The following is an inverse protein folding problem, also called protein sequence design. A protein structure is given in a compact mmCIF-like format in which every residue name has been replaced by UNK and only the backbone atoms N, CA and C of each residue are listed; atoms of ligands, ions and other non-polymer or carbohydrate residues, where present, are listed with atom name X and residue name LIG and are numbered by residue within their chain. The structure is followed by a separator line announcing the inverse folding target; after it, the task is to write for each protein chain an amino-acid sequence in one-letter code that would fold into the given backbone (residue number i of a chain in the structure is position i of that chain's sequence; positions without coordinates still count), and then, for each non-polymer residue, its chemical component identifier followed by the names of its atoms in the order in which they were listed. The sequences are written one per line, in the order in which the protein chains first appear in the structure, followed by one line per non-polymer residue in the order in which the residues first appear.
data_IF_184823686437
#
_entry.id   IF_184823686437
#
_cell.length_a   1.000
_cell.length_b   1.000
_cell.length_c   1.000
_cell.angle_alpha   90.00
_cell.angle_beta   90.00
_cell.angle_gamma   90.00
#
_symmetry.space_group_name_H-M   'P 1'
#
loop_
_entity.id
_entity.type
_entity.pdbx_description
1 polymer ?
#
# COMPACT_ATOMS: atom_id res chain seq x y z
N UNK A 1 -11.75 -29.27 -68.79
CA UNK A 1 -10.67 -28.65 -70.04
C UNK A 1 -9.78 -27.98 -69.44
N UNK A 2 -8.08 -29.09 -70.09
CA UNK A 2 -7.63 -28.37 -71.01
C UNK A 2 -7.12 -27.81 -70.67
N UNK A 3 -5.42 -27.32 -70.98
CA UNK A 3 -4.33 -27.94 -71.42
C UNK A 3 -2.96 -27.66 -70.72
N UNK A 4 -1.88 -27.97 -69.94
CA UNK A 4 -0.68 -28.09 -70.67
C UNK A 4 -0.18 -26.92 -71.34
N UNK A 5 1.14 -26.92 -71.41
CA UNK A 5 2.19 -27.72 -70.83
C UNK A 5 3.68 -27.19 -71.08
N UNK A 6 5.25 -27.53 -70.49
CA UNK A 6 5.89 -27.96 -71.12
C UNK A 6 7.35 -26.78 -71.22
N UNK A 7 7.90 -26.94 -71.76
CA UNK A 7 9.60 -28.19 -71.64
C UNK A 7 10.31 -27.27 -71.44
N UNK A 8 11.52 -27.29 -70.71
CA UNK A 8 12.81 -27.58 -71.60
C UNK A 8 13.56 -26.59 -72.07
N UNK A 9 15.27 -26.21 -71.34
CA UNK A 9 16.31 -26.93 -71.67
C UNK A 9 17.67 -25.86 -71.47
N UNK A 10 18.19 -26.49 -70.23
CA UNK A 10 19.89 -27.06 -70.59
C UNK A 10 20.87 -26.53 -71.33
N UNK A 11 21.94 -26.71 -70.74
CA UNK A 11 23.33 -26.34 -71.80
C UNK A 11 23.94 -24.60 -71.48
N UNK A 12 25.58 -25.18 -71.04
CA UNK A 12 26.36 -26.10 -70.37
C UNK A 12 27.78 -24.66 -70.78
N UNK A 13 28.52 -24.73 -69.53
CA UNK A 13 29.80 -25.08 -69.63
C UNK A 13 31.33 -24.06 -70.05
N UNK A 14 32.14 -24.15 -69.97
CA UNK A 14 33.84 -23.46 -69.56
C UNK A 14 33.94 -22.33 -69.32
N UNK A 15 34.42 -21.93 -68.31
CA UNK A 15 35.88 -22.61 -68.07
C UNK A 15 36.65 -21.02 -68.30
N UNK A 16 37.87 -20.72 -67.20
CA UNK A 16 39.09 -20.46 -66.90
C UNK A 16 39.10 -19.89 -65.91
N UNK A 17 40.67 -20.01 -65.22
CA UNK A 17 40.99 -20.10 -64.49
C UNK A 17 42.08 -19.00 -64.04
N UNK A 18 41.91 -17.84 -62.99
CA UNK A 18 43.04 -16.96 -63.03
C UNK A 18 43.20 -16.41 -61.43
N UNK A 19 43.80 -17.39 -61.08
CA UNK A 19 44.35 -17.14 -59.80
C UNK A 19 45.16 -15.19 -58.99
N UNK A 20 44.46 -14.74 -58.86
CA UNK A 20 45.72 -13.90 -57.65
C UNK A 20 45.04 -13.60 -56.14
N UNK A 21 45.89 -14.11 -55.18
CA UNK A 21 46.30 -13.59 -54.18
C UNK A 21 45.57 -12.67 -53.37
N UNK A 22 45.44 -13.09 -52.00
CA UNK A 22 45.47 -12.94 -50.83
C UNK A 22 45.62 -11.25 -50.35
N UNK A 23 44.20 -10.97 -49.92
CA UNK A 23 43.98 -10.27 -48.62
C UNK A 23 43.08 -11.06 -47.05
N UNK A 24 43.67 -10.89 -46.61
CA UNK A 24 43.03 -11.43 -44.96
C UNK A 24 42.85 -10.45 -44.37
N UNK A 25 41.49 -10.16 -44.67
CA UNK A 25 40.42 -9.05 -43.75
C UNK A 25 39.40 -9.71 -43.16
N UNK A 26 40.00 -10.65 -41.86
CA UNK A 26 38.82 -11.18 -40.92
C UNK A 26 38.06 -10.06 -40.39
N UNK A 27 37.19 -9.65 -40.57
CA UNK A 27 36.20 -8.92 -40.80
C UNK A 27 34.68 -10.20 -39.38
N UNK A 28 36.00 -10.08 -37.88
CA UNK A 28 35.65 -10.44 -36.73
C UNK A 28 34.09 -9.76 -36.58
N UNK A 29 32.57 -10.53 -37.09
CA UNK A 29 31.56 -9.88 -36.32
C UNK A 29 31.42 -9.97 -35.28
N UNK A 30 31.69 -8.34 -34.45
CA UNK A 30 31.54 -8.16 -32.94
C UNK A 30 29.71 -8.75 -33.13
N UNK A 31 30.23 -10.40 -32.15
CA UNK A 31 29.33 -10.56 -31.52
C UNK A 31 28.46 -9.70 -30.93
N UNK A 32 27.61 -9.32 -30.89
CA UNK A 32 27.03 -8.43 -29.78
C UNK A 32 26.57 -9.06 -28.65
N UNK A 33 27.65 -8.78 -27.74
CA UNK A 33 27.48 -9.24 -26.19
C UNK A 33 26.02 -8.14 -25.57
N UNK A 34 25.37 -9.18 -25.91
CA UNK A 34 24.04 -9.08 -24.45
C UNK A 34 24.55 -8.55 -23.25
N UNK A 35 24.92 -7.49 -23.07
CA UNK A 35 25.93 -6.79 -22.18
C UNK A 35 24.45 -7.19 -20.83
N UNK A 36 24.80 -8.05 -20.23
CA UNK A 36 24.35 -7.98 -18.86
C UNK A 36 24.18 -6.75 -18.23
N UNK A 37 23.65 -5.62 -18.00
CA UNK A 37 23.72 -4.09 -17.90
C UNK A 37 24.17 -4.79 -16.19
N UNK A 38 25.79 -4.76 -15.50
CA UNK A 38 25.82 -4.93 -14.07
C UNK A 38 25.22 -4.15 -13.51
N UNK A 39 24.18 -4.56 -12.28
CA UNK A 39 23.05 -3.97 -11.25
C UNK A 39 24.25 -2.85 -10.69
N UNK A 40 24.19 -1.38 -10.66
CA UNK A 40 25.14 -0.34 -9.89
C UNK A 40 25.10 -1.05 -8.41
N UNK A 41 26.54 -0.93 -7.85
CA UNK A 41 26.27 -1.27 -6.93
C UNK A 41 26.08 0.32 -5.89
N UNK A 42 25.27 -0.08 -4.61
CA UNK A 42 24.93 0.98 -3.70
C UNK A 42 23.39 1.62 -3.48
N UNK A 43 22.46 0.51 -4.32
CA UNK A 43 21.21 0.84 -4.52
C UNK A 43 20.40 0.35 -2.96
N UNK A 44 19.57 1.23 -2.83
CA UNK A 44 18.70 1.12 -1.33
C UNK A 44 17.28 1.33 -2.00
N UNK A 45 16.55 0.56 -1.61
CA UNK A 45 15.10 0.79 -1.34
C UNK A 45 14.81 1.13 0.42
N UNK A 46 14.41 2.46 0.74
CA UNK A 46 13.85 2.63 1.62
C UNK A 46 12.27 2.25 2.37
N UNK A 47 12.22 2.42 3.51
CA UNK A 47 10.67 1.66 3.73
C UNK A 47 10.78 3.55 5.01
N UNK A 48 9.46 3.78 4.74
CA UNK A 48 9.15 5.73 5.29
C UNK A 48 8.08 5.06 6.73
N UNK A 49 8.07 4.73 7.62
CA UNK A 49 6.48 4.47 8.57
C UNK A 49 7.27 4.52 10.32
N UNK A 50 5.98 4.03 11.13
CA UNK A 50 6.35 3.89 12.59
C UNK A 50 7.06 2.67 12.31
N UNK A 51 8.06 2.50 13.18
CA UNK A 51 8.29 1.25 13.26
C UNK A 51 8.97 1.13 15.18
N UNK A 52 8.64 2.19 15.77
CA UNK A 52 9.02 2.36 17.81
C UNK A 52 8.21 3.42 17.61
N UNK A 53 7.67 3.73 19.27
CA UNK A 53 6.79 4.69 19.80
C UNK A 53 5.50 4.13 20.13
N UNK A 54 4.62 5.38 20.28
CA UNK A 54 3.35 5.20 20.50
C UNK A 54 2.57 5.37 19.32
N UNK A 55 2.61 5.36 18.56
CA UNK A 55 1.78 6.04 17.11
C UNK A 55 1.16 4.65 16.33
N UNK A 56 0.67 3.82 16.71
CA UNK A 56 0.37 2.22 15.95
C UNK A 56 1.79 1.87 15.49
N UNK A 57 2.66 2.06 15.80
CA UNK A 57 4.08 1.25 15.29
C UNK A 57 3.64 -0.07 14.56
N UNK A 58 2.68 -1.01 14.94
CA UNK A 58 2.27 -2.23 14.60
C UNK A 58 2.10 -2.32 13.05
N UNK A 59 1.31 -1.19 12.89
CA UNK A 59 1.10 -1.12 10.94
C UNK A 59 2.55 -1.12 10.33
N UNK A 60 3.10 0.00 10.62
CA UNK A 60 5.00 -0.08 10.13
C UNK A 60 5.22 -1.04 10.08
N UNK A 61 5.23 -1.85 11.19
CA UNK A 61 6.33 -2.94 11.50
C UNK A 61 5.71 -4.00 10.36
N UNK A 62 4.62 -3.94 10.30
CA UNK A 62 4.18 -4.98 8.97
C UNK A 62 4.30 -4.46 7.82
N UNK A 63 4.33 -3.54 7.27
CA UNK A 63 4.81 -3.40 6.11
C UNK A 63 6.54 -3.23 6.02
N UNK A 64 7.51 -2.98 6.93
CA UNK A 64 8.46 -2.61 6.91
C UNK A 64 9.36 -4.56 6.45
N UNK A 65 8.10 -5.24 7.45
CA UNK A 65 8.54 -6.30 7.44
C UNK A 65 8.62 -7.17 5.74
N UNK A 66 6.89 -6.47 5.44
CA UNK A 66 7.17 -6.51 3.82
C UNK A 66 8.53 -6.22 2.68
N UNK A 67 8.75 -5.20 2.70
CA UNK A 67 9.93 -4.33 2.38
C UNK A 67 10.69 -5.52 2.76
N UNK A 68 11.19 -6.29 3.69
CA UNK A 68 12.66 -6.74 3.71
C UNK A 68 12.49 -7.83 3.05
N UNK A 69 11.43 -8.79 3.08
CA UNK A 69 11.29 -9.59 2.74
C UNK A 69 11.43 -9.70 0.91
N UNK A 70 10.53 -8.76 0.11
CA UNK A 70 10.90 -8.63 -1.11
C UNK A 70 12.20 -8.23 -1.32
N UNK A 71 12.74 -7.47 -0.56
CA UNK A 71 14.55 -7.37 -0.83
C UNK A 71 15.57 -8.55 -0.84
N UNK A 72 15.72 -9.50 0.13
CA UNK A 72 15.75 -10.61 0.87
C UNK A 72 15.53 -11.30 -0.52
N UNK A 73 14.33 -11.53 -1.05
CA UNK A 73 14.18 -12.50 -2.18
C UNK A 73 14.60 -12.40 -3.39
N UNK A 74 14.79 -10.89 -3.82
CA UNK A 74 15.75 -10.22 -5.29
C UNK A 74 16.92 -10.74 -4.99
N UNK A 75 17.57 -10.31 -3.93
CA UNK A 75 18.74 -10.35 -4.05
C UNK A 75 19.26 -11.73 -3.73
N UNK A 76 18.62 -12.88 -3.36
CA UNK A 76 18.77 -14.08 -3.30
C UNK A 76 18.52 -14.71 -5.20
N UNK A 77 17.72 -14.29 -5.61
CA UNK A 77 17.60 -14.67 -6.70
C UNK A 77 18.21 -13.69 -8.05
N UNK A 78 18.66 -12.76 -7.48
CA UNK A 78 19.53 -11.60 -8.18
C UNK A 78 21.03 -11.51 -8.07
N UNK A 79 22.07 -12.39 -7.39
CA UNK A 79 23.09 -12.40 -6.64
C UNK A 79 23.57 -11.67 -7.40
N UNK A 80 24.24 -10.82 -8.37
CA UNK A 80 24.73 -10.03 -9.10
C UNK A 80 23.97 -8.86 -8.84
N UNK A 81 22.97 -8.42 -8.53
CA UNK A 81 22.13 -6.92 -8.17
C UNK A 81 22.19 -6.98 -7.11
N UNK A 82 22.81 -6.36 -5.69
CA UNK A 82 22.14 -6.21 -4.35
C UNK A 82 21.94 -5.23 -4.47
N UNK A 83 20.78 -4.77 -3.88
CA UNK A 83 19.61 -3.99 -2.95
C UNK A 83 19.23 -3.94 -1.78
N UNK A 84 19.76 -3.20 -0.88
CA UNK A 84 19.67 -2.20 0.68
C UNK A 84 18.69 -2.35 0.99
N UNK A 85 18.57 -2.44 2.04
CA UNK A 85 16.95 -1.92 3.32
C UNK A 85 17.32 -0.63 3.99
N UNK A 86 16.65 0.04 3.80
CA UNK A 86 16.98 1.14 5.27
C UNK A 86 15.68 2.20 5.31
N UNK A 87 15.52 1.94 6.80
CA UNK A 87 14.07 2.60 7.59
C UNK A 87 14.40 4.06 7.85
N UNK A 88 13.12 4.53 7.95
CA UNK A 88 13.18 6.05 8.08
C UNK A 88 12.42 6.00 9.33
N UNK A 89 12.34 6.05 10.10
CA UNK A 89 11.35 5.85 11.60
C UNK A 89 11.00 6.73 12.10
N UNK A 90 9.60 7.28 11.68
CA UNK A 90 8.73 8.34 11.96
C UNK A 90 8.28 8.00 13.16
N UNK A 91 8.53 7.48 14.13
CA UNK A 91 7.41 7.14 15.28
C UNK A 91 5.98 7.21 15.19
N UNK A 92 4.99 7.20 13.65
CA UNK A 92 3.99 7.44 13.10
C UNK A 92 3.54 9.24 13.73
N UNK A 93 4.93 10.21 14.22
CA UNK A 93 4.66 11.39 13.74
C UNK A 93 5.08 11.97 13.10
N UNK A 94 3.99 12.65 12.18
CA UNK A 94 4.20 13.82 11.27
C UNK A 94 5.10 15.09 11.14
N UNK A 95 5.37 15.51 12.12
CA UNK A 95 6.24 16.38 12.66
C UNK A 95 7.55 15.51 12.27
N UNK A 96 8.25 14.52 12.49
CA UNK A 96 9.31 14.13 11.99
C UNK A 96 9.47 13.55 10.85
N UNK A 97 8.15 13.89 9.74
CA UNK A 97 8.75 13.34 8.53
C UNK A 97 9.58 14.80 7.60
N UNK A 98 9.73 15.91 7.94
CA UNK A 98 10.83 16.25 7.03
C UNK A 98 11.67 16.35 7.18
N UNK A 99 12.44 16.20 8.72
CA UNK A 99 13.86 15.82 8.50
C UNK A 99 14.22 14.34 8.05
N UNK A 100 13.21 13.40 8.50
CA UNK A 100 13.64 12.10 7.63
C UNK A 100 13.24 12.25 6.41
N UNK A 101 12.79 12.62 5.71
CA UNK A 101 12.42 12.68 3.86
C UNK A 101 13.68 13.57 3.44
N UNK A 102 14.34 14.82 3.99
CA UNK A 102 15.57 15.54 3.92
C UNK A 102 16.87 14.36 3.75
N UNK A 103 17.14 13.78 5.18
CA UNK A 103 17.84 12.67 5.20
C UNK A 103 17.76 11.48 4.09
N UNK A 104 16.40 11.31 3.82
CA UNK A 104 16.73 10.08 2.62
C UNK A 104 17.09 10.70 1.27
N UNK A 105 16.55 12.05 0.56
CA UNK A 105 16.76 12.76 -0.48
C UNK A 105 18.25 13.01 -0.65
N UNK A 106 19.10 13.06 0.52
CA UNK A 106 20.22 13.56 0.56
C UNK A 106 21.19 12.07 0.50
N UNK A 107 21.00 10.55 0.57
CA UNK A 107 21.67 9.21 0.64
C UNK A 107 20.97 9.12 -0.62
N UNK A 108 21.96 9.22 -1.99
CA UNK A 108 21.86 9.44 -3.13
C UNK A 108 21.57 7.93 -3.74
N UNK A 109 22.08 6.51 -2.65
CA UNK A 109 21.78 5.32 -2.57
C UNK A 109 20.27 5.28 -2.28
N UNK A 110 19.69 6.30 -2.00
CA UNK A 110 18.01 5.53 -1.96
C UNK A 110 17.68 6.15 -3.22
N UNK A 111 17.34 4.96 -3.91
CA UNK A 111 16.09 5.61 -5.30
C UNK A 111 14.80 5.26 -5.25
N UNK A 112 14.01 4.68 -4.50
CA UNK A 112 12.83 4.50 -3.95
C UNK A 112 12.56 4.48 -2.70
N UNK A 113 11.17 5.06 -2.13
CA UNK A 113 10.63 4.96 -0.92
C UNK A 113 9.19 3.95 -1.07
N UNK A 114 9.27 2.89 0.19
CA UNK A 114 7.99 2.54 0.26
C UNK A 114 7.80 3.01 1.42
N UNK A 115 5.88 3.61 1.06
CA UNK A 115 5.99 4.41 2.05
C UNK A 115 5.52 6.26 1.37
N UNK A 116 4.94 7.28 2.24
CA UNK A 116 4.91 7.07 3.94
C UNK A 116 4.01 6.55 4.29
N UNK A 117 4.32 5.40 5.45
CA UNK A 117 2.98 4.67 5.38
C UNK A 117 1.53 5.20 6.29
N UNK A 118 2.09 6.45 6.66
CA UNK A 118 0.51 7.16 7.47
C UNK A 118 0.29 8.71 6.41
N UNK A 119 -0.72 9.14 6.42
CA UNK A 119 -1.40 9.98 5.28
C UNK A 119 -0.48 11.31 6.47
N UNK A 120 -0.46 11.62 7.42
CA UNK A 120 -0.06 12.89 8.07
C UNK A 120 1.75 13.04 7.24
N UNK A 121 2.42 11.42 7.67
CA UNK A 121 3.43 11.86 7.09
C UNK A 121 3.18 12.01 5.61
N UNK A 122 2.71 11.56 4.96
CA UNK A 122 2.43 11.77 3.58
C UNK A 122 2.55 12.90 3.27
N UNK A 123 1.87 13.96 3.83
CA UNK A 123 1.55 15.10 3.32
C UNK A 123 2.82 15.84 3.67
N UNK A 124 3.33 15.71 4.74
CA UNK A 124 4.86 16.08 5.19
C UNK A 124 5.49 16.14 4.64
N UNK A 125 6.19 14.99 4.40
CA UNK A 125 7.16 14.27 3.46
C UNK A 125 7.42 14.48 1.85
N UNK A 126 6.11 14.05 1.15
CA UNK A 126 6.01 13.89 -0.15
C UNK A 126 6.21 15.39 -1.03
N UNK A 127 6.13 16.86 -0.13
CA UNK A 127 6.59 17.76 -1.32
C UNK A 127 7.88 17.59 -1.23
N UNK A 128 8.99 17.19 -0.63
CA UNK A 128 10.27 16.89 -0.01
C UNK A 128 10.95 16.07 -1.01
N UNK A 129 9.64 15.05 -1.04
CA UNK A 129 10.82 13.89 -2.29
C UNK A 129 9.66 13.71 -3.39
N UNK A 130 9.18 15.01 -4.08
CA UNK A 130 8.31 15.54 -5.33
C UNK A 130 9.38 16.29 -5.80
N UNK A 131 10.08 17.53 -4.65
CA UNK A 131 11.34 18.27 -5.39
C UNK A 131 12.48 18.04 -5.57
N UNK A 132 12.71 16.82 -4.72
CA UNK A 132 14.30 15.73 -5.27
C UNK A 132 13.84 14.55 -6.30
N UNK A 133 12.72 14.54 -6.71
CA UNK A 133 12.33 13.21 -7.93
C UNK A 133 12.32 11.90 -6.96
N UNK A 134 12.09 11.85 -6.00
CA UNK A 134 12.30 10.29 -5.44
C UNK A 134 11.00 9.77 -5.57
N UNK A 135 10.79 8.47 -6.41
CA UNK A 135 9.57 7.99 -6.33
C UNK A 135 9.11 7.83 -4.86
N UNK A 136 7.80 7.23 -4.85
CA UNK A 136 7.67 6.81 -3.37
C UNK A 136 6.09 5.67 -3.53
N UNK A 137 6.34 4.91 -3.70
CA UNK A 137 4.92 3.77 -3.39
C UNK A 137 4.11 3.79 -2.01
N UNK A 138 3.27 4.12 -1.34
CA UNK A 138 2.57 4.35 -0.58
C UNK A 138 1.65 3.21 -0.33
N UNK A 139 1.73 2.13 0.77
CA UNK A 139 1.16 0.59 0.70
C UNK A 139 -0.01 0.52 1.81
N UNK A 140 -0.24 1.92 2.24
CA UNK A 140 -1.55 2.23 3.24
C UNK A 140 -2.00 3.95 3.52
N UNK A 141 -1.39 4.95 2.97
CA UNK A 141 -1.42 6.14 3.41
C UNK A 141 -3.21 6.26 2.57
N UNK A 142 -4.28 6.41 2.96
CA UNK A 142 -5.67 6.56 1.96
C UNK A 142 -5.96 7.66 2.13
N UNK A 143 -5.57 8.70 2.81
CA UNK A 143 -5.79 9.63 2.48
C UNK A 143 -6.40 10.59 0.96
N UNK A 144 -7.37 10.86 0.10
CA UNK A 144 -7.32 11.41 -0.95
C UNK A 144 -7.12 12.47 -1.66
N UNK A 145 -6.59 13.43 -0.30
CA UNK A 145 -5.79 14.81 -0.64
C UNK A 145 -4.11 14.52 -1.26
N UNK A 146 -3.77 13.56 -0.79
CA UNK A 146 -2.85 13.25 -1.35
C UNK A 146 -2.13 13.23 -2.69
N UNK A 147 -3.43 12.56 -3.45
CA UNK A 147 -3.06 12.46 -4.78
C UNK A 147 -3.57 14.12 -5.75
N UNK A 148 -3.90 14.84 -4.73
CA UNK A 148 -4.55 16.59 -5.50
C UNK A 148 -3.33 16.74 -5.58
N UNK A 149 -2.04 17.32 -4.85
CA UNK A 149 -1.01 17.96 -5.19
C UNK A 149 -0.07 18.25 -6.10
N UNK A 150 -0.45 17.46 -7.28
CA UNK A 150 0.02 17.29 -8.31
C UNK A 150 1.82 16.87 -8.26
N UNK A 151 1.89 16.06 -7.14
CA UNK A 151 3.26 15.10 -6.80
C UNK A 151 3.87 14.22 -7.79
N UNK A 152 4.61 14.01 -8.67
CA UNK A 152 4.34 13.37 -9.81
C UNK A 152 5.26 11.87 -9.48
N UNK A 153 6.26 12.09 -8.36
CA UNK A 153 6.67 10.87 -7.62
C UNK A 153 5.80 10.13 -6.90
N UNK A 154 4.44 10.17 -6.52
CA UNK A 154 3.06 9.43 -5.58
C UNK A 154 2.66 8.45 -6.45
N UNK A 155 2.35 7.21 -5.53
CA UNK A 155 1.98 6.50 -6.45
C UNK A 155 1.39 5.52 -4.89
N UNK A 156 -0.32 5.02 -5.12
CA UNK A 156 -0.52 4.73 -3.98
C UNK A 156 -1.29 2.89 -4.57
N UNK A 157 -0.69 2.09 -3.47
CA UNK A 157 -0.86 0.50 -3.75
C UNK A 157 -2.17 -0.07 -3.53
N UNK A 158 -2.97 1.10 -2.65
CA UNK A 158 -4.71 0.54 -2.31
C UNK A 158 -5.47 1.33 -2.27
N UNK A 159 -6.88 1.50 -2.45
CA UNK A 159 -7.90 2.25 -2.82
C UNK A 159 -7.69 3.55 -1.86
N UNK A 160 -8.39 4.45 -1.69
CA UNK A 160 -8.03 5.67 -1.09
C UNK A 160 -9.40 5.92 -0.22
N UNK A 161 -9.59 7.18 0.42
CA UNK A 161 -10.88 7.23 1.24
C UNK A 161 -12.21 7.41 0.80
N UNK A 162 -12.04 8.28 -0.31
CA UNK A 162 -13.11 8.59 -1.40
C UNK A 162 -14.04 6.82 -1.66
N UNK A 163 -13.29 5.72 -1.61
CA UNK A 163 -13.92 4.82 -1.48
C UNK A 163 -14.43 3.75 -0.57
N UNK A 164 -13.42 4.19 0.42
CA UNK A 164 -13.78 3.40 1.89
C UNK A 164 -14.47 4.26 2.55
N UNK A 165 -14.94 5.56 2.20
CA UNK A 165 -15.83 6.24 3.75
C UNK A 165 -17.13 6.14 2.79
N UNK A 166 -17.91 6.05 1.59
CA UNK A 166 -18.99 5.51 1.02
C UNK A 166 -19.62 3.78 0.99
N UNK A 167 -18.47 3.20 1.46
CA UNK A 167 -18.33 1.99 1.45
C UNK A 167 -18.67 1.75 2.60
N UNK A 168 -18.44 2.20 3.92
CA UNK A 168 -18.39 2.15 4.99
C UNK A 168 -19.86 2.50 5.29
N UNK A 169 -20.35 3.73 4.77
CA UNK A 169 -21.51 4.15 5.11
C UNK A 169 -22.73 3.89 4.54
N UNK A 170 -22.28 3.09 3.41
CA UNK A 170 -23.55 2.19 2.34
C UNK A 170 -23.55 0.98 3.30
N UNK A 171 -22.60 0.22 4.28
CA UNK A 171 -22.78 -0.86 5.27
C UNK A 171 -23.26 -0.27 6.56
N UNK A 172 -23.40 0.84 6.70
CA UNK A 172 -24.17 0.89 8.10
C UNK A 172 -25.58 1.29 7.83
N UNK A 173 -25.76 1.76 6.24
CA UNK A 173 -27.22 2.07 5.92
C UNK A 173 -28.19 1.06 5.77
N UNK A 174 -27.43 0.23 5.06
CA UNK A 174 -27.91 -0.97 4.65
C UNK A 174 -28.03 -2.36 4.82
N UNK A 175 -26.98 -2.87 5.72
CA UNK A 175 -26.75 -3.66 6.58
C UNK A 175 -27.19 -3.73 8.16
N UNK A 176 -26.62 -2.17 8.31
CA UNK A 176 -27.12 -2.31 10.20
C UNK A 176 -28.12 -1.70 9.77
N UNK A 177 -28.63 -1.20 8.86
CA UNK A 177 -29.92 -0.40 9.33
C UNK A 177 -30.07 1.03 10.40
N UNK A 178 -28.88 2.08 10.62
CA UNK A 178 -28.81 2.56 11.47
C UNK A 178 -29.20 3.62 11.35
N UNK A 179 -29.88 4.29 12.33
CA UNK A 179 -30.90 5.71 11.83
C UNK A 179 -30.13 6.67 12.88
N UNK A 180 -29.11 6.25 13.57
CA UNK A 180 -28.81 7.41 14.66
C UNK A 180 -26.95 7.08 14.76
N UNK A 181 -26.30 7.67 13.91
CA UNK A 181 -24.63 7.38 14.39
C UNK A 181 -24.19 8.12 14.70
N UNK A 182 -23.22 8.09 15.94
CA UNK A 182 -21.68 9.11 15.99
C UNK A 182 -20.58 8.55 15.18
N UNK A 183 -20.00 9.93 15.08
CA UNK A 183 -18.82 10.19 14.29
C UNK A 183 -17.78 10.65 15.17
N UNK A 184 -16.96 9.75 15.54
CA UNK A 184 -15.51 10.24 16.42
C UNK A 184 -14.76 10.15 15.19
N UNK A 185 -13.50 10.93 15.56
CA UNK A 185 -12.25 11.14 15.19
C UNK A 185 -10.96 11.23 15.98
N UNK A 186 -9.54 10.78 15.73
CA UNK A 186 -8.99 11.38 16.32
C UNK A 186 -7.91 12.26 16.22
N UNK A 187 -8.43 13.34 15.32
CA UNK A 187 -7.73 14.85 15.16
C UNK A 187 -6.03 14.71 13.80
N UNK A 188 -5.92 13.00 13.23
CA UNK A 188 -5.20 12.46 12.53
C UNK A 188 -5.61 13.24 11.09
N UNK A 189 -4.55 13.20 10.22
CA UNK A 189 -4.86 13.74 8.65
C UNK A 189 -5.86 12.67 8.00
N UNK A 190 -5.71 11.34 8.74
CA UNK A 190 -6.20 10.09 8.11
C UNK A 190 -7.61 10.15 8.68
N UNK A 191 -7.75 10.15 9.81
CA UNK A 191 -8.88 9.58 10.96
C UNK A 191 -10.14 10.56 10.39
N UNK A 192 -9.45 11.91 10.81
CA UNK A 192 -10.24 13.04 10.52
C UNK A 192 -10.99 13.16 8.91
N UNK A 193 -10.12 12.81 8.08
CA UNK A 193 -10.53 12.54 6.64
C UNK A 193 -11.14 11.40 5.83
N UNK A 194 -11.25 10.51 6.73
CA UNK A 194 -12.19 9.40 6.67
C UNK A 194 -13.53 9.25 7.31
N UNK A 195 -13.66 10.30 8.63
CA UNK A 195 -14.74 10.48 9.62
C UNK A 195 -15.59 11.41 8.99
N UNK A 196 -14.75 12.48 8.01
CA UNK A 196 -15.63 13.17 7.24
C UNK A 196 -16.23 13.27 6.29
N UNK A 197 -15.50 12.07 5.32
CA UNK A 197 -16.47 11.57 4.23
C UNK A 197 -17.91 10.49 4.60
N UNK A 198 -17.48 9.95 6.06
CA UNK A 198 -18.56 9.10 6.28
C UNK A 198 -19.46 9.60 7.03
N UNK A 199 -19.24 10.90 7.69
CA UNK A 199 -20.02 12.01 8.35
C UNK A 199 -21.02 12.29 6.90
N UNK A 200 -20.33 12.94 5.98
CA UNK A 200 -20.85 13.62 4.42
C UNK A 200 -21.97 12.53 4.20
N UNK A 201 -21.76 11.36 4.42
CA UNK A 201 -22.38 10.34 3.63
C UNK A 201 -23.57 9.65 3.87
N UNK A 202 -23.68 9.50 5.41
CA UNK A 202 -25.00 9.28 6.31
C UNK A 202 -25.65 10.04 6.57
N UNK A 203 -25.38 11.51 6.80
CA UNK A 203 -25.92 12.64 6.61
C UNK A 203 -27.07 12.61 5.49
N UNK A 204 -26.29 12.75 3.72
CA UNK A 204 -26.73 12.35 2.45
C UNK A 204 -27.87 11.24 2.42
N UNK A 205 -27.81 10.27 3.27
CA UNK A 205 -28.32 8.68 3.59
C UNK A 205 -29.30 9.23 4.13
N UNK A 206 -29.52 10.47 5.12
CA UNK A 206 -31.06 10.70 6.05
C UNK A 206 -30.88 9.94 7.40
N UNK A 207 -29.17 9.65 7.79
CA UNK A 207 -29.13 9.46 9.02
C UNK A 207 -28.66 10.63 9.93
N UNK A 208 -29.26 10.48 11.59
CA UNK A 208 -28.77 11.54 12.31
C UNK A 208 -27.39 11.44 12.87
N UNK A 209 -26.60 12.13 12.63
CA UNK A 209 -25.08 12.11 13.01
C UNK A 209 -24.93 13.20 13.84
N UNK A 210 -24.37 12.23 14.87
CA UNK A 210 -23.83 13.49 15.93
C UNK A 210 -21.89 13.19 16.19
N UNK A 211 -21.93 14.45 16.45
CA UNK A 211 -20.59 14.67 16.10
C UNK A 211 -19.89 14.93 17.42
N UNK A 212 -19.46 14.43 18.11
CA UNK A 212 -18.57 14.55 19.79
C UNK A 212 -17.64 15.50 19.37
N UNK A 213 -16.97 15.89 18.43
CA UNK A 213 -15.33 16.13 18.83
C UNK A 213 -14.44 15.34 17.77
N UNK A 214 -13.05 15.43 18.02
CA UNK A 214 -12.09 14.60 17.78
C UNK A 214 -11.48 14.20 19.55
N UNK A 215 -10.91 13.11 19.51
CA UNK A 215 -10.69 12.50 20.87
C UNK A 215 -9.11 12.98 20.49
N UNK A 216 -8.53 12.98 22.09
CA UNK A 216 -6.88 12.55 21.65
C UNK A 216 -6.51 11.63 22.03
N UNK A 217 -4.91 11.69 22.41
CA UNK A 217 -4.09 10.52 22.60
C UNK A 217 -4.38 10.49 24.22
N UNK A 218 -4.61 11.20 24.97
CA UNK A 218 -4.91 10.52 26.49
C UNK A 218 -5.63 9.51 27.12
N UNK A 219 -6.39 8.77 26.10
CA UNK A 219 -7.12 7.24 26.33
C UNK A 219 -8.05 7.84 27.47
N UNK A 220 -8.51 8.69 27.47
CA UNK A 220 -9.36 8.89 28.70
C UNK A 220 -10.38 9.72 28.02
N UNK A 221 -11.57 9.34 27.80
CA UNK A 221 -12.76 9.71 26.49
C UNK A 221 -14.20 9.99 27.88
N UNK A 222 -14.26 10.58 28.56
CA UNK A 222 -15.91 10.72 29.20
C UNK A 222 -16.24 11.36 28.90
N UNK A 223 -16.19 12.47 28.44
CA UNK A 223 -16.94 13.72 27.48
C UNK A 223 -17.75 13.40 26.35
N UNK A 224 -16.73 12.31 25.12
CA UNK A 224 -16.90 11.78 24.04
C UNK A 224 -18.09 10.76 24.04
N UNK A 225 -18.06 9.97 25.40
CA UNK A 225 -18.88 8.78 25.82
C UNK A 225 -20.12 9.23 26.70
N UNK A 226 -20.07 10.29 27.33
CA UNK A 226 -21.46 10.81 27.75
C UNK A 226 -22.36 11.45 26.68
N UNK A 227 -21.95 11.90 25.70
CA UNK A 227 -22.19 12.91 24.92
C UNK A 227 -22.85 11.46 23.80
N UNK A 228 -21.97 10.78 23.27
CA UNK A 228 -22.42 9.35 22.12
C UNK A 228 -23.79 8.52 23.05
N UNK A 229 -23.76 8.45 24.68
CA UNK A 229 -24.72 7.92 25.24
C UNK A 229 -25.91 8.62 25.36
N UNK A 230 -25.76 10.14 25.47
CA UNK A 230 -26.64 10.76 25.06
C UNK A 230 -27.91 10.87 24.00
N UNK A 231 -27.10 10.41 22.88
CA UNK A 231 -27.47 10.68 21.62
C UNK A 231 -28.31 9.52 21.44
N UNK A 232 -28.07 8.03 22.18
CA UNK A 232 -28.57 6.99 21.50
C UNK A 232 -28.75 6.62 20.38
N UNK A 233 -27.60 6.29 20.40
CA UNK A 233 -26.91 6.17 18.75
C UNK A 233 -27.38 4.46 18.66
N UNK A 234 -27.41 4.25 17.68
CA UNK A 234 -27.47 2.41 16.99
C UNK A 234 -25.94 2.28 16.37
N UNK A 235 -25.01 2.95 16.03
CA UNK A 235 -23.44 2.63 15.86
C UNK A 235 -23.06 3.72 16.39
N UNK A 236 -21.23 3.87 15.99
CA UNK A 236 -20.41 4.87 16.23
C UNK A 236 -19.24 4.47 15.30
N UNK A 237 -19.12 5.30 14.51
CA UNK A 237 -17.78 5.51 13.88
C UNK A 237 -16.84 6.34 14.54
N UNK A 238 -15.69 5.31 14.19
CA UNK A 238 -14.36 6.10 14.78
C UNK A 238 -13.02 6.19 13.80
N UNK A 239 -12.89 7.08 12.84
CA UNK A 239 -12.13 7.34 12.38
C UNK A 239 -10.92 7.75 13.31
N UNK A 240 -9.98 6.30 12.63
CA UNK A 240 -8.55 6.44 13.76
C UNK A 240 -7.88 5.72 13.47
N UNK A 241 -7.07 5.57 14.57
CA UNK A 241 -5.88 4.49 15.05
C UNK A 241 -6.00 3.55 15.66
N UNK A 242 -5.47 2.36 15.78
CA UNK A 242 -6.28 1.37 17.01
C UNK A 242 -6.08 1.32 18.56
N UNK A 243 -4.66 2.02 18.29
CA UNK A 243 -4.27 3.00 19.82
C UNK A 243 -5.39 3.83 20.86
N UNK A 244 -6.20 4.10 20.12
CA UNK A 244 -7.19 5.43 20.12
C UNK A 244 -8.73 4.34 20.21
N UNK A 245 -8.65 3.85 18.73
CA UNK A 245 -10.27 3.14 19.16
C UNK A 245 -10.25 1.92 20.14
N UNK A 246 -9.05 1.44 20.63
CA UNK A 246 -9.05 0.30 21.54
C UNK A 246 -9.98 0.68 22.94
N UNK A 247 -9.23 1.63 23.46
CA UNK A 247 -9.20 2.56 24.70
C UNK A 247 -10.99 3.32 24.83
N UNK A 248 -11.36 3.74 23.38
CA UNK A 248 -12.93 4.04 23.35
C UNK A 248 -13.77 3.55 22.99
N UNK A 249 -13.65 1.99 22.13
CA UNK A 249 -14.24 1.10 22.12
C UNK A 249 -14.99 0.51 23.68
N UNK A 250 -13.94 0.07 24.61
CA UNK A 250 -13.79 -0.01 26.11
C UNK A 250 -14.78 1.01 26.60
N UNK A 251 -14.39 2.25 26.53
CA UNK A 251 -15.24 3.22 27.57
C UNK A 251 -16.68 3.47 26.64
N UNK A 252 -16.68 3.32 25.68
CA UNK A 252 -18.33 3.07 25.18
C UNK A 252 -18.92 2.22 25.69
N UNK A 253 -18.77 1.01 25.45
CA UNK A 253 -19.19 -0.38 26.44
C UNK A 253 -19.26 -0.26 27.69
N UNK A 254 -18.12 0.62 28.85
CA UNK A 254 -18.75 0.23 29.91
C UNK A 254 -19.60 1.66 30.44
N UNK A 255 -19.57 2.82 29.81
CA UNK A 255 -20.29 3.53 29.66
C UNK A 255 -21.50 3.04 29.55
N UNK A 256 -22.25 2.41 28.93
CA UNK A 256 -23.06 1.50 28.34
C UNK A 256 -23.80 2.54 26.93
N UNK A 257 -23.20 2.36 26.09
CA UNK A 257 -23.27 2.76 24.99
C UNK A 257 -23.64 1.26 24.50
N UNK A 258 -24.90 1.00 23.49
CA UNK A 258 -25.11 -0.30 23.08
C UNK A 258 -25.02 -0.21 21.71
N UNK A 259 -24.51 0.99 20.83
CA UNK A 259 -24.27 1.00 19.40
C UNK A 259 -23.00 0.12 18.70
N UNK A 260 -23.34 -0.39 18.10
CA UNK A 260 -22.25 -1.12 16.79
C UNK A 260 -21.02 -0.27 16.72
N UNK A 261 -19.47 -0.60 17.62
CA UNK A 261 -18.39 -0.01 17.05
C UNK A 261 -17.97 -0.34 15.57
N UNK A 262 -18.03 0.72 14.78
CA UNK A 262 -17.18 0.46 13.56
C UNK A 262 -15.95 1.30 13.31
N UNK A 263 -15.01 1.03 12.91
CA UNK A 263 -13.39 1.77 12.10
C UNK A 263 -13.24 1.85 11.31
N UNK A 264 -12.37 2.38 10.65
CA UNK A 264 -11.84 2.18 9.15
C UNK A 264 -10.11 1.14 9.52
N UNK A 265 -9.30 1.29 8.43
CA UNK A 265 -8.50 0.33 8.23
C UNK A 265 -7.09 0.51 9.15
N UNK A 266 -6.92 1.92 9.40
CA UNK A 266 -5.85 2.01 11.18
C UNK A 266 -6.23 1.54 12.15
N UNK A 267 -7.71 1.05 12.14
CA UNK A 267 -7.83 0.15 13.53
C UNK A 267 -7.62 -1.09 13.13
N UNK A 268 -7.82 -1.62 12.48
CA UNK A 268 -7.68 -3.29 11.66
C UNK A 268 -6.41 -4.26 12.10
N UNK A 269 -6.07 -3.99 13.37
CA UNK A 269 -4.74 -4.59 14.07
C UNK A 269 -5.49 -5.50 15.25
N UNK A 270 -4.45 -6.29 16.05
CA UNK A 270 -4.97 -7.25 16.83
C UNK A 270 -4.52 -5.76 18.32
N UNK A 271 -4.33 -5.05 18.37
CA UNK A 271 -3.72 -3.88 19.16
C UNK A 271 -5.16 -3.53 19.22
N UNK A 272 -6.13 -3.37 18.67
CA UNK A 272 -7.20 -2.66 19.12
C UNK A 272 -8.06 -3.72 19.67
N UNK A 273 -7.77 -4.84 19.33
CA UNK A 273 -8.93 -6.20 20.20
C UNK A 273 -7.89 -6.05 21.83
N UNK A 274 -7.19 -5.70 21.68
CA UNK A 274 -5.59 -6.07 23.15
C UNK A 274 -6.85 -4.88 23.76
N UNK A 275 -6.61 -2.97 23.20
CA UNK A 275 -7.06 -2.20 23.63
C UNK A 275 -8.68 -2.10 24.25
N UNK A 276 -9.25 -2.54 23.09
CA UNK A 276 -10.45 -2.38 23.92
C UNK A 276 -11.02 -3.81 24.77
N UNK A 277 -10.26 -5.03 24.79
CA UNK A 277 -10.41 -6.58 25.45
C UNK A 277 -12.01 -7.07 25.08
N UNK A 278 -12.82 -7.44 25.90
CA UNK A 278 -14.04 -7.48 25.55
C UNK A 278 -15.28 -7.00 25.22
N UNK A 279 -14.67 -5.11 25.04
CA UNK A 279 -15.66 -4.66 23.84
C UNK A 279 -15.45 -4.76 22.56
N UNK A 280 -13.94 -5.38 22.10
CA UNK A 280 -14.12 -5.35 21.11
C UNK A 280 -15.15 -6.21 19.84
N UNK A 281 -15.72 -7.33 21.31
CA UNK A 281 -16.48 -8.12 20.41
C UNK A 281 -17.85 -7.52 20.20
N UNK A 282 -17.82 -8.21 18.30
CA UNK A 282 -18.90 -7.53 17.57
C UNK A 282 -18.22 -6.22 17.11
N UNK A 283 -17.29 -5.51 17.38
CA UNK A 283 -17.00 -4.44 16.25
C UNK A 283 -16.52 -4.73 14.84
N UNK A 284 -16.56 -4.18 13.89
CA UNK A 284 -16.84 -3.99 12.72
C UNK A 284 -15.40 -3.09 12.33
N UNK A 285 -14.37 -3.79 11.55
CA UNK A 285 -13.33 -2.64 10.96
C UNK A 285 -13.49 -3.27 9.52
N UNK A 286 -12.70 -1.70 8.89
CA UNK A 286 -12.75 -1.55 7.05
C UNK A 286 -11.53 -1.61 6.85
N UNK A 287 -11.71 -2.14 5.27
CA UNK A 287 -10.05 -1.96 5.20
C UNK A 287 -9.78 -2.21 3.51
N UNK A 288 -9.43 -0.99 2.82
CA UNK A 288 -9.12 -1.62 1.39
C UNK A 288 -7.97 -2.71 1.30
N UNK A 289 -7.81 -3.61 1.74
CA UNK A 289 -6.56 -4.48 1.88
C UNK A 289 -7.37 -5.97 2.97
N UNK A 290 -6.78 -6.76 2.71
CA UNK A 290 -6.76 -7.82 3.08
C UNK A 290 -6.58 -8.18 4.51
N UNK A 291 -6.94 -8.40 6.05
CA UNK A 291 -6.17 -8.57 7.01
C UNK A 291 -5.37 -9.65 7.16
N UNK A 292 -5.94 -10.76 6.75
CA UNK A 292 -5.21 -12.06 6.58
C UNK A 292 -4.89 -12.54 5.16
N UNK A 293 -3.93 -13.16 4.83
CA UNK A 293 -3.74 -13.72 3.71
C UNK A 293 -4.07 -15.12 3.98
N UNK A 294 -5.30 -15.77 3.33
CA UNK A 294 -5.71 -17.10 3.69
C UNK A 294 -5.83 -17.51 1.86
N UNK A 295 -5.85 -17.48 0.80
CA UNK A 295 -5.97 -17.63 -0.01
C UNK A 295 -4.87 -18.66 -0.73
N UNK A 296 -4.84 -19.99 -1.34
CA UNK A 296 -3.21 -20.61 -1.75
C UNK A 296 -2.75 -20.30 -2.25
N UNK A 297 -2.87 -19.22 -3.23
CA UNK A 297 -1.57 -18.40 -3.97
C UNK A 297 -0.92 -17.66 -3.20
N UNK A 298 -1.17 -17.49 -1.74
CA UNK A 298 -0.73 -16.26 -1.08
C UNK A 298 0.20 -17.18 -0.04
N UNK A 299 0.10 -18.25 0.30
CA UNK A 299 0.57 -19.07 1.09
C UNK A 299 2.59 -19.47 0.81
N UNK A 300 2.88 -19.70 -0.40
CA UNK A 300 4.54 -18.92 -0.15
C UNK A 300 4.80 -17.43 0.35
N UNK A 301 4.26 -16.57 0.41
CA UNK A 301 4.20 -15.31 1.17
C UNK A 301 4.42 -15.67 2.34
N UNK A 302 2.93 -15.97 2.81
CA UNK A 302 2.95 -15.98 4.61
C UNK A 302 4.10 -17.11 4.95
N UNK A 303 4.20 -18.54 4.23
CA UNK A 303 5.08 -18.95 4.88
C UNK A 303 6.81 -18.60 5.20
N UNK A 304 7.00 -17.40 3.84
CA UNK A 304 8.41 -17.11 4.03
C UNK A 304 8.25 -15.90 5.28
N UNK A 305 7.27 -15.17 5.38
CA UNK A 305 7.42 -14.02 6.02
C UNK A 305 6.98 -14.73 7.43
N UNK A 306 6.03 -15.57 7.88
CA UNK A 306 6.58 -16.54 9.13
C UNK A 306 7.65 -17.30 9.24
N UNK A 307 8.68 -17.33 8.82
CA UNK A 307 10.12 -18.22 8.93
C UNK A 307 10.93 -17.23 8.90
N UNK A 308 10.75 -16.17 8.65
CA UNK A 308 11.72 -14.79 8.66
C UNK A 308 11.25 -13.99 10.23
N UNK A 309 10.30 -13.94 10.21
CA UNK A 309 9.88 -12.54 11.51
C UNK A 309 8.82 -13.32 12.39
N UNK A 310 8.74 -14.68 12.03
CA UNK A 310 8.12 -15.53 13.49
C UNK A 310 6.78 -14.78 13.99
N UNK A 311 6.27 -14.37 13.17
CA UNK A 311 4.85 -13.92 13.32
C UNK A 311 3.99 -14.27 11.43
N UNK A 312 2.96 -14.01 11.91
CA UNK A 312 2.13 -14.00 10.28
C UNK A 312 2.20 -12.76 9.48
N UNK A 313 1.86 -12.46 8.60
CA UNK A 313 1.82 -10.90 7.63
C UNK A 313 0.27 -10.52 8.54
N UNK A 314 0.45 -9.14 8.72
CA UNK A 314 -0.66 -8.82 8.81
C UNK A 314 -1.32 -7.48 7.72
N UNK A 315 -2.21 -6.55 8.20
CA UNK A 315 -2.68 -5.70 7.50
C UNK A 315 -1.59 -4.84 6.76
N UNK A 316 -1.30 -4.80 5.13
CA UNK A 316 -0.81 -4.21 4.38
C UNK A 316 0.67 -4.95 4.16
N UNK A 317 1.14 -5.62 4.98
CA UNK A 317 1.97 -6.77 4.76
C UNK A 317 2.41 -6.78 3.02
N UNK A 318 1.37 -7.06 2.63
CA UNK A 318 1.69 -7.86 1.48
C UNK A 318 1.06 -6.73 0.37
N UNK A 319 1.12 -5.69 0.54
CA UNK A 319 1.15 -4.55 -0.07
C UNK A 319 2.57 -3.79 -0.67
N UNK A 320 3.29 -3.75 0.69
CA UNK A 320 3.90 -3.65 1.22
C UNK A 320 5.24 -3.56 0.32
N UNK A 321 5.20 -5.58 -0.01
CA UNK A 321 6.28 -6.54 -0.36
C UNK A 321 5.94 -6.59 -1.99
N UNK A 322 4.68 -5.97 -2.21
CA UNK A 322 4.31 -5.98 -3.66
C UNK A 322 4.51 -4.50 -4.28
N UNK A 323 4.89 -3.24 -3.27
CA UNK A 323 5.05 -2.36 -3.66
C UNK A 323 6.63 -2.52 -4.20
N UNK A 324 7.60 -2.66 -2.94
CA UNK A 324 8.83 -2.99 -3.11
C UNK A 324 9.10 -3.42 -4.32
N UNK A 325 8.48 -5.09 -4.74
CA UNK A 325 8.61 -5.50 -5.89
C UNK A 325 8.41 -4.92 -7.33
N UNK A 326 7.91 -3.90 -7.08
CA UNK A 326 7.40 -2.50 -8.17
C UNK A 326 8.97 -1.71 -8.45
N UNK A 327 9.51 -1.69 -7.24
CA UNK A 327 10.66 -0.82 -7.64
C UNK A 327 12.14 -1.70 -7.97
N UNK A 328 11.58 -3.06 -7.14
CA UNK A 328 12.83 -4.21 -7.39
C UNK A 328 12.83 -4.72 -9.52
N UNK A 329 11.76 -4.70 -9.72
CA UNK A 329 11.43 -4.96 -11.17
C UNK A 329 11.75 -3.69 -11.96
N UNK A 330 11.82 -2.63 -11.49
CA UNK A 330 12.50 -1.59 -12.30
C UNK A 330 13.76 -1.46 -12.00
N UNK A 331 14.62 -1.82 -11.06
CA UNK A 331 15.83 -1.82 -10.96
C UNK A 331 16.60 -3.23 -11.67
N UNK A 332 15.36 -4.35 -11.81
CA UNK A 332 16.07 -5.00 -12.63
C UNK A 332 16.09 -4.96 -14.19
N UNK A 333 15.43 -4.07 -14.65
CA UNK A 333 15.37 -3.42 -16.04
C UNK A 333 15.84 -2.43 -16.47
N UNK A 334 17.03 -2.23 -15.63
CA UNK A 334 18.52 -1.59 -15.24
C UNK A 334 17.83 -0.20 -15.08
N UNK A 335 16.66 0.00 -14.40
CA UNK A 335 16.50 1.62 -14.02
C UNK A 335 16.46 2.31 -12.64
N UNK A 336 17.59 2.96 -12.53
CA UNK A 336 17.84 2.84 -11.25
C UNK A 336 18.72 4.26 -10.83
N UNK A 337 18.23 5.40 -11.94
CA UNK A 337 18.53 6.85 -11.43
C UNK A 337 16.37 6.81 -10.94
N UNK A 338 16.33 7.63 -10.10
CA UNK A 338 14.71 8.21 -9.34
C UNK A 338 14.18 8.35 -10.76
N UNK A 339 14.75 9.35 -11.43
CA UNK A 339 13.56 9.38 -13.05
C UNK A 339 12.98 8.58 -13.46
N UNK A 340 14.04 7.39 -13.63
CA UNK A 340 13.85 6.62 -14.41
C UNK A 340 12.86 5.32 -13.64
N UNK A 341 13.16 5.04 -12.63
CA UNK A 341 12.47 4.20 -11.96
C UNK A 341 10.91 4.90 -11.32
N UNK A 342 10.94 5.99 -11.30
CA UNK A 342 9.59 7.11 -11.05
C UNK A 342 8.53 7.03 -12.39
N UNK A 343 9.38 6.80 -13.20
CA UNK A 343 8.93 6.27 -14.76
C UNK A 343 8.04 4.97 -15.22
N UNK A 344 9.25 4.27 -15.33
CA UNK A 344 9.34 3.13 -14.87
C UNK A 344 7.42 2.46 -14.02
N UNK A 345 7.50 3.11 -12.99
CA UNK A 345 6.68 2.55 -11.77
C UNK A 345 4.86 3.23 -12.31
N UNK A 346 5.51 4.37 -12.62
CA UNK A 346 4.12 5.33 -13.73
C UNK A 346 3.35 4.58 -14.77
N UNK A 347 4.13 3.99 -15.24
CA UNK A 347 3.60 3.50 -16.69
C UNK A 347 3.53 2.35 -17.15
N UNK A 348 4.72 1.42 -16.07
CA UNK A 348 4.52 -0.27 -16.30
C UNK A 348 3.62 -1.31 -15.49
N UNK A 349 2.79 -1.63 -15.81
CA UNK A 349 1.71 -2.91 -15.16
C UNK A 349 2.47 -3.59 -14.62
N UNK A 350 2.31 -4.02 -13.08
CA UNK A 350 3.20 -4.78 -12.36
C UNK A 350 1.74 -6.14 -11.45
N UNK A 351 2.03 -6.93 -12.14
CA UNK A 351 1.21 -7.84 -11.02
C UNK A 351 2.18 -8.66 -10.27
N UNK A 352 1.39 -8.87 -8.89
CA UNK A 352 2.04 -9.08 -7.79
C UNK A 352 1.99 -9.87 -7.53
N UNK A 353 1.60 -10.21 -6.01
CA UNK A 353 1.06 -10.89 -5.57
C UNK A 353 -0.18 -10.92 -4.92
N UNK A 354 -0.85 -9.79 -4.73
CA UNK A 354 -2.19 -9.45 -4.23
C UNK A 354 -2.82 -9.17 -5.47
N UNK A 355 -2.27 -8.18 -6.82
CA UNK A 355 -3.03 -7.70 -7.68
C UNK A 355 -2.39 -7.14 -8.94
N UNK A 356 -3.19 -6.68 -9.68
CA UNK A 356 -1.90 -6.18 -10.96
C UNK A 356 -2.03 -4.41 -10.26
N UNK A 357 -1.02 -3.52 -10.27
CA UNK A 357 -0.89 -2.32 -10.02
C UNK A 357 -0.71 -2.03 -11.38
N UNK A 358 -1.58 -0.64 -11.46
CA UNK A 358 -1.51 0.19 -12.54
C UNK A 358 -1.99 2.03 -12.46
N UNK A 359 -1.21 2.48 -12.62
CA UNK A 359 -1.63 4.04 -12.08
C UNK A 359 -2.25 4.86 -12.52
N UNK A 360 -3.37 5.79 -12.25
CA UNK A 360 -3.29 7.03 -12.97
C UNK A 360 -2.12 8.45 -12.97
N UNK A 361 -2.69 9.75 -13.80
CA UNK A 361 -1.93 10.43 -13.70
C UNK A 361 -1.24 10.95 -12.68
N UNK A 362 -2.37 10.93 -11.94
CA UNK A 362 -2.02 11.43 -10.41
C UNK A 362 -1.87 10.31 -9.53
N UNK A 363 -1.34 9.18 -9.57
CA UNK A 363 -0.78 8.32 -8.94
C UNK A 363 -1.41 7.22 -8.32
N UNK A 364 -3.16 7.57 -8.42
CA UNK A 364 -3.75 6.70 -7.68
C UNK A 364 -4.05 5.18 -8.78
N UNK A 365 -3.96 4.26 -7.50
CA UNK A 365 -4.35 2.60 -8.53
C UNK A 365 -5.87 2.76 -9.11
N UNK A 366 -5.45 2.09 -10.72
CA UNK A 366 -6.42 2.09 -11.45
C UNK A 366 -7.71 0.97 -11.28
N UNK A 367 -8.70 0.81 -11.42
CA UNK A 367 -9.80 -0.48 -11.32
C UNK A 367 -10.56 -0.30 -10.48
N UNK A 368 -11.20 -1.21 -10.11
CA UNK A 368 -12.49 -1.23 -9.10
C UNK A 368 -12.11 -1.52 -7.55
N UNK A 369 -11.84 -0.60 -6.73
CA UNK A 369 -11.90 -0.53 -5.43
C UNK A 369 -12.24 -1.31 -4.95
N UNK A 370 -12.08 -2.27 -3.81
CA UNK A 370 -12.88 -3.23 -3.09
C UNK A 370 -12.59 -2.68 -1.40
N UNK A 371 -13.35 -2.74 -1.15
CA UNK A 371 -13.37 -2.48 0.59
C UNK A 371 -14.08 -3.48 1.36
N UNK A 372 -13.63 -4.47 2.11
CA UNK A 372 -13.48 -5.31 3.22
C UNK A 372 -14.05 -5.42 4.77
N UNK A 373 -14.98 -6.07 4.95
CA UNK A 373 -15.71 -5.73 6.14
C UNK A 373 -15.04 -6.76 7.11
N UNK A 374 -14.01 -6.98 7.95
CA UNK A 374 -13.90 -7.67 9.26
C UNK A 374 -14.64 -7.91 10.45
N UNK A 375 -14.51 -8.62 11.18
CA UNK A 375 -15.52 -8.39 12.43
C UNK A 375 -14.60 -8.92 13.59
N UNK A 376 -14.45 -8.69 14.54
CA UNK A 376 -14.06 -9.56 15.88
C UNK A 376 -15.20 -10.22 16.25
N UNK A 377 -14.84 -11.41 16.64
CA UNK A 377 -15.42 -12.35 16.60
C UNK A 377 -14.58 -13.40 18.57
N UNK A 378 -15.37 -13.72 19.41
CA UNK A 378 -14.66 -14.11 20.27
C UNK A 378 -13.22 -13.74 20.02
N UNK A 379 -12.55 -12.75 20.08
CA UNK A 379 -11.31 -11.52 19.95
C UNK A 379 -10.18 -11.81 19.01
N UNK A 380 -11.24 -12.58 17.87
CA UNK A 380 -10.79 -12.87 16.69
C UNK A 380 -11.15 -12.06 15.80
N UNK A 381 -10.17 -10.93 14.77
CA UNK A 381 -10.31 -10.70 13.33
C UNK A 381 -10.47 -11.81 12.81
N UNK A 382 -12.20 -11.74 12.40
CA UNK A 382 -12.33 -11.94 10.56
C UNK A 382 -13.15 -11.77 9.78
N UNK A 383 -12.76 -12.28 8.56
CA UNK A 383 -13.05 -11.71 7.11
C UNK A 383 -14.69 -11.84 7.67
N UNK A 384 -15.79 -11.20 6.88
CA UNK A 384 -16.84 -11.22 6.40
C UNK A 384 -17.21 -11.07 5.06
N UNK A 385 -16.75 -9.70 4.48
CA UNK A 385 -16.76 -10.10 2.61
C UNK A 385 -16.74 -8.65 2.72
N UNK A 386 -16.87 -7.82 1.00
CA UNK A 386 -17.11 -7.34 0.88
C UNK A 386 -18.15 -5.93 1.35
N UNK A 387 -17.82 -4.74 1.77
CA UNK A 387 -18.35 -3.71 1.86
C UNK A 387 -19.91 -3.29 1.39
N UNK A 388 -19.79 -3.68 0.00
CA UNK A 388 -20.98 -3.26 -0.66
C UNK A 388 -20.64 -4.07 -2.51
#
# INVERSE_FOLDING_TARGET
MRHRSRLFVSFALLGIAGLVAVGCGSSAKKAASSGTSACPTGITIGFFGALTGNNSPQLGINEANGVQLAIDQFNTAHPNCHVSYKAFDSQGDPAQAPALATTAINDHNVVGIVGPAFSGESKQANPIFNQAGLPIITPSATNPTLAQNGWTIFHRAVANDDAQGPAVATYILNTLHSKKVAVVDDASEYGKGLADIVRQKLQAGGVSVTSPGSIDKSHNYPATVNAVKAAGVDAVFFGGYYQEAGPLALQLKTGGVTGTFISGDGSLDAGFVQGAGSAADGALLTAPAAYALTAPKDQPFVNAYKAKFNTNPALYSGEAFDATNQFLAGIAAGKVARSDLNTYVSTTPYTGLLKTYSYGTNGELQGTPVILVHKVVSGQITLVGPAA
#
